data_IF_462031305360
#
_entry.id   IF_462031305360
#
_cell.length_a   1.000
_cell.length_b   1.000
_cell.length_c   1.000
_cell.angle_alpha   90.00
_cell.angle_beta   90.00
_cell.angle_gamma   90.00
#
_symmetry.space_group_name_H-M   'P 1'
#
loop_
_entity.id
_entity.type
_entity.pdbx_description
1 polymer ?
#
# COMPACT_ATOMS: atom_id res chain seq x y z
N UNK A 1 33.76 -31.37 -2.44
CA UNK A 1 32.94 -29.98 -2.19
C UNK A 1 31.42 -29.84 -2.43
N UNK A 2 30.81 -28.96 -2.07
CA UNK A 2 29.58 -29.00 -3.03
C UNK A 2 28.95 -28.98 -4.14
N UNK A 3 28.34 -29.62 -4.37
CA UNK A 3 27.49 -29.14 -6.26
C UNK A 3 26.27 -28.84 -6.20
N UNK A 4 25.72 -28.60 -7.14
CA UNK A 4 24.27 -27.84 -6.86
C UNK A 4 23.43 -29.71 -7.34
N UNK A 5 22.54 -28.98 -5.84
CA UNK A 5 21.58 -30.69 -5.51
C UNK A 5 22.13 -31.29 -4.43
N UNK A 6 23.34 -30.56 -4.05
CA UNK A 6 24.25 -31.11 -3.05
C UNK A 6 25.12 -30.67 -1.94
N UNK A 7 24.16 -28.82 -1.57
CA UNK A 7 24.49 -27.99 -0.82
C UNK A 7 24.99 -28.83 0.52
N UNK A 8 25.84 -27.94 1.46
CA UNK A 8 26.58 -27.87 2.98
C UNK A 8 26.26 -26.99 3.30
N UNK A 9 25.72 -27.36 4.45
CA UNK A 9 25.37 -26.03 5.54
C UNK A 9 26.67 -25.68 6.32
N UNK A 10 26.82 -24.91 6.57
CA UNK A 10 28.14 -24.43 7.36
C UNK A 10 27.55 -24.34 8.66
N UNK A 11 28.32 -24.81 10.08
CA UNK A 11 27.68 -24.62 10.64
C UNK A 11 28.24 -24.08 12.18
N UNK A 12 28.02 -23.65 13.12
CA UNK A 12 29.18 -22.93 14.25
C UNK A 12 29.34 -21.59 13.51
N UNK A 13 28.98 -20.84 12.78
CA UNK A 13 29.38 -19.35 12.19
C UNK A 13 29.00 -18.24 13.13
N UNK A 14 30.21 -17.36 13.54
CA UNK A 14 29.83 -16.57 14.46
C UNK A 14 29.28 -15.14 13.97
N UNK A 15 28.61 -14.21 14.75
CA UNK A 15 28.10 -13.16 14.16
C UNK A 15 29.04 -12.74 13.17
N UNK A 16 28.68 -12.29 11.72
CA UNK A 16 29.74 -11.36 10.88
C UNK A 16 29.46 -10.25 11.58
N UNK A 17 30.25 -9.18 11.02
CA UNK A 17 30.32 -7.81 11.15
C UNK A 17 28.92 -7.07 9.71
N UNK A 18 28.12 -5.93 9.70
CA UNK A 18 27.04 -6.11 9.02
C UNK A 18 27.61 -4.50 8.98
N UNK A 19 28.18 -4.29 7.66
CA UNK A 19 28.69 -3.02 7.73
C UNK A 19 28.81 -2.98 6.32
N UNK A 20 29.42 -1.75 5.24
CA UNK A 20 28.89 -1.94 3.76
C UNK A 20 30.50 -2.32 3.43
N UNK A 21 31.53 -2.54 4.31
CA UNK A 21 32.58 -2.87 3.57
C UNK A 21 32.94 -4.43 4.12
N UNK A 22 32.17 -4.90 5.08
CA UNK A 22 32.52 -6.65 5.32
C UNK A 22 32.50 -7.52 4.37
N UNK A 23 33.55 -8.38 4.17
CA UNK A 23 33.51 -10.10 3.94
C UNK A 23 33.22 -11.02 4.67
N UNK A 24 32.55 -10.62 5.94
CA UNK A 24 32.39 -11.40 6.69
C UNK A 24 31.04 -12.61 6.57
N UNK A 25 31.41 -13.47 6.74
CA UNK A 25 29.91 -14.64 6.74
C UNK A 25 28.99 -13.79 7.56
N UNK A 26 27.40 -13.97 6.98
CA UNK A 26 26.35 -13.73 7.50
C UNK A 26 25.52 -15.23 8.42
N UNK A 27 25.25 -14.84 9.44
CA UNK A 27 24.83 -16.39 10.10
C UNK A 27 23.15 -16.23 10.33
N UNK A 28 22.64 -17.24 10.67
CA UNK A 28 20.55 -17.24 10.63
C UNK A 28 20.12 -16.49 11.86
N UNK A 29 21.25 -16.14 13.04
CA UNK A 29 20.52 -15.08 13.73
C UNK A 29 20.37 -13.39 13.62
N UNK A 30 21.62 -13.22 12.40
CA UNK A 30 21.60 -11.66 11.59
C UNK A 30 20.40 -11.57 10.51
N UNK A 31 20.02 -13.03 9.94
CA UNK A 31 18.59 -12.58 9.27
C UNK A 31 17.51 -12.62 9.72
N UNK A 32 17.33 -13.52 11.06
CA UNK A 32 16.30 -13.70 11.66
C UNK A 32 16.20 -12.24 12.34
N UNK A 33 16.86 -11.76 13.27
CA UNK A 33 16.90 -9.77 13.40
C UNK A 33 16.47 -8.90 12.06
N UNK A 34 16.98 -9.00 11.09
CA UNK A 34 16.54 -8.54 9.71
C UNK A 34 14.76 -8.67 9.11
N UNK A 35 14.72 -10.21 9.38
CA UNK A 35 13.04 -10.78 8.94
C UNK A 35 12.48 -9.41 10.08
N UNK A 36 12.71 -9.41 11.26
CA UNK A 36 11.97 -9.37 12.62
C UNK A 36 11.49 -7.51 12.59
N UNK A 37 13.07 -7.37 11.83
CA UNK A 37 12.86 -5.80 11.69
C UNK A 37 11.32 -5.58 10.51
N UNK A 38 11.99 -6.30 9.18
CA UNK A 38 11.06 -5.86 8.51
C UNK A 38 9.65 -6.14 8.40
N UNK A 39 9.16 -7.01 9.26
CA UNK A 39 7.85 -7.53 9.91
C UNK A 39 7.46 -6.75 10.93
N UNK A 40 7.93 -6.06 11.37
CA UNK A 40 7.63 -4.78 12.38
C UNK A 40 8.05 -3.71 11.62
N UNK A 41 7.91 -3.32 10.57
CA UNK A 41 8.62 -1.83 9.77
C UNK A 41 6.89 -1.64 8.57
N UNK A 42 5.78 -2.55 9.19
CA UNK A 42 4.73 -2.64 8.47
C UNK A 42 3.98 -1.47 9.11
N UNK A 43 3.42 -1.02 8.33
CA UNK A 43 2.73 0.29 7.68
C UNK A 43 1.58 0.28 8.79
N UNK A 44 1.42 0.86 9.87
CA UNK A 44 0.34 0.70 10.95
C UNK A 44 -1.14 1.70 10.08
N UNK A 45 -2.27 1.10 10.30
CA UNK A 45 -3.61 2.12 10.31
C UNK A 45 -3.77 2.26 8.82
N UNK A 46 -3.23 2.03 8.33
CA UNK A 46 -3.44 1.64 6.29
C UNK A 46 -3.30 0.47 6.15
N UNK A 47 -4.75 -0.03 5.38
CA UNK A 47 -5.78 -0.94 4.80
C UNK A 47 -5.95 -0.67 3.26
N UNK A 48 -5.71 -1.81 2.29
CA UNK A 48 -6.44 -1.69 1.31
C UNK A 48 -6.87 -3.19 1.67
N UNK A 49 -8.35 -3.89 0.94
CA UNK A 49 -8.50 -5.18 1.20
C UNK A 49 -8.96 -5.07 -0.33
N UNK A 50 -7.84 -5.85 -1.29
CA UNK A 50 -8.35 -6.33 -2.73
C UNK A 50 -8.65 -7.85 -2.69
N UNK A 51 -9.39 -8.31 -2.03
CA UNK A 51 -9.89 -9.37 -1.63
C UNK A 51 -8.94 -10.62 -2.22
N UNK A 52 -7.75 -10.12 -1.91
CA UNK A 52 -6.63 -11.05 -2.25
C UNK A 52 -6.29 -11.50 -3.57
N UNK A 53 -6.67 -10.50 -4.87
CA UNK A 53 -6.42 -10.63 -6.25
C UNK A 53 -6.01 -9.03 -6.17
N UNK A 54 -4.61 -8.82 -6.83
CA UNK A 54 -4.16 -7.86 -7.29
C UNK A 54 -4.92 -6.67 -8.06
N UNK A 55 -5.27 -5.71 -7.53
CA UNK A 55 -5.78 -4.75 -8.84
C UNK A 55 -5.26 -3.61 -9.15
N UNK A 56 -5.48 -2.70 -9.87
CA UNK A 56 -4.73 -1.70 -10.50
C UNK A 56 -4.10 -0.74 -9.08
N UNK A 57 -3.31 -0.26 -8.66
CA UNK A 57 -2.32 0.97 -8.42
C UNK A 57 -2.02 -0.61 -6.89
N UNK A 58 -1.48 -1.53 -7.98
CA UNK A 58 -0.67 -2.34 -6.41
C UNK A 58 0.49 -2.18 -6.50
N UNK A 59 0.94 -1.40 -7.51
CA UNK A 59 2.54 -0.99 -7.45
C UNK A 59 3.12 0.22 -7.21
N UNK A 60 1.66 1.14 -6.66
CA UNK A 60 1.98 2.44 -6.07
C UNK A 60 2.19 3.47 -7.13
N UNK A 61 1.83 3.06 -8.73
CA UNK A 61 1.50 3.44 -9.82
C UNK A 61 0.62 4.54 -10.28
N UNK A 62 -0.34 4.39 -9.64
CA UNK A 62 -1.88 5.52 -9.74
C UNK A 62 -1.26 7.37 -9.68
N UNK A 63 -0.54 7.30 -9.11
CA UNK A 63 -0.37 8.78 -8.61
C UNK A 63 0.68 9.34 -10.25
N UNK A 64 0.05 9.92 -11.40
CA UNK A 64 0.70 9.93 -12.39
C UNK A 64 0.97 11.43 -12.26
N UNK A 65 -0.14 12.25 -11.71
CA UNK A 65 0.26 13.84 -12.51
C UNK A 65 1.56 14.11 -11.18
N UNK A 66 2.33 15.30 -11.71
CA UNK A 66 2.80 15.52 -10.34
C UNK A 66 2.57 15.99 -9.38
N UNK A 67 3.41 15.82 -8.06
CA UNK A 67 3.05 16.02 -6.48
C UNK A 67 1.65 15.16 -6.24
N UNK A 68 1.09 14.15 -7.10
CA UNK A 68 -0.32 13.52 -7.30
C UNK A 68 -0.25 12.34 -5.82
N UNK A 69 -1.17 11.86 -5.09
CA UNK A 69 -1.52 11.43 -4.35
C UNK A 69 -2.45 10.24 -4.72
N UNK A 70 -2.70 8.62 -4.89
CA UNK A 70 -3.71 7.95 -5.42
C UNK A 70 -3.75 6.94 -3.82
N UNK A 71 -4.44 7.08 -3.23
CA UNK A 71 -4.63 6.05 -1.88
C UNK A 71 -5.99 4.90 -2.72
N UNK A 72 -5.21 3.69 -2.75
CA UNK A 72 -7.08 2.74 -3.31
C UNK A 72 -6.52 1.77 -3.73
N UNK A 73 -7.36 1.13 -4.21
CA UNK A 73 -7.01 -0.16 -5.57
C UNK A 73 -7.55 1.09 -6.40
N UNK A 74 -7.09 1.14 -7.90
CA UNK A 74 -7.58 1.61 -9.17
C UNK A 74 -7.64 3.23 -8.43
N UNK A 75 -7.14 3.80 -7.41
CA UNK A 75 -7.12 5.08 -7.66
C UNK A 75 -6.18 5.70 -8.88
N UNK A 76 -6.20 6.89 -9.32
CA UNK A 76 -5.97 7.49 -9.63
C UNK A 76 -5.43 9.20 -9.76
N UNK A 77 -4.47 9.51 -9.45
CA UNK A 77 -4.59 10.90 -9.64
C UNK A 77 -3.39 11.49 -10.62
N UNK A 78 -4.12 12.22 -11.53
CA UNK A 78 -3.68 12.60 -12.94
C UNK A 78 -3.53 13.75 -12.79
N UNK A 79 -3.99 14.89 -11.98
CA UNK A 79 -3.57 16.15 -12.00
C UNK A 79 -2.68 16.39 -11.26
N UNK A 80 -1.96 17.68 -11.79
CA UNK A 80 -0.62 17.83 -10.60
C UNK A 80 -1.53 18.03 -9.73
N UNK A 81 -0.40 18.21 -8.20
CA UNK A 81 -0.87 18.15 -6.86
C UNK A 81 -2.47 17.42 -6.44
N UNK A 82 -2.68 16.21 -7.41
CA UNK A 82 -4.35 16.06 -7.25
C UNK A 82 -4.39 14.98 -5.99
N UNK A 83 -5.35 15.05 -6.03
CA UNK A 83 -5.59 13.48 -4.26
C UNK A 83 -6.51 12.77 -5.00
N UNK A 84 -6.72 11.34 -5.31
CA UNK A 84 -7.33 10.41 -5.24
C UNK A 84 -7.64 9.70 -4.19
N UNK A 85 -8.40 9.22 -3.57
CA UNK A 85 -9.16 8.67 -2.52
C UNK A 85 -10.26 7.62 -2.45
N UNK A 86 -9.86 6.53 -2.57
CA UNK A 86 -11.05 5.16 -2.09
C UNK A 86 -10.57 4.44 -3.63
N UNK A 87 -11.60 3.37 -3.67
CA UNK A 87 -11.95 2.68 -4.60
C UNK A 87 -12.24 3.13 -6.10
N UNK A 88 -11.20 3.17 -7.21
CA UNK A 88 -11.40 3.55 -8.34
C UNK A 88 -11.63 4.90 -8.27
N UNK A 89 -11.11 5.93 -7.36
CA UNK A 89 -11.72 7.46 -7.08
C UNK A 89 -10.33 7.92 -8.78
N UNK A 90 -10.78 9.02 -9.46
CA UNK A 90 -10.28 10.06 -10.48
C UNK A 90 -9.83 11.18 -10.47
N UNK A 91 -8.70 11.47 -9.85
CA UNK A 91 -8.63 13.12 -9.67
C UNK A 91 -7.83 13.54 -11.24
N UNK A 92 -8.55 14.05 -11.74
CA UNK A 92 -7.72 14.26 -13.01
C UNK A 92 -7.22 16.03 -13.09
N UNK A 93 -8.24 16.61 -12.78
CA UNK A 93 -7.59 18.60 -12.76
C UNK A 93 -6.72 18.84 -11.41
N UNK A 94 -5.83 19.43 -12.18
CA UNK A 94 -5.02 20.72 -10.84
C UNK A 94 -5.34 20.69 -9.67
N UNK A 95 -4.58 20.55 -8.75
CA UNK A 95 -5.30 20.36 -7.40
C UNK A 95 -6.51 19.78 -7.03
N UNK A 96 -6.78 19.06 -7.68
CA UNK A 96 -8.11 18.25 -7.82
C UNK A 96 -7.75 17.53 -6.53
N UNK A 97 -9.42 17.24 -5.77
CA UNK A 97 -9.45 16.22 -4.48
C UNK A 97 -10.99 15.01 -5.50
N UNK A 98 -10.51 13.98 -5.46
CA UNK A 98 -11.46 12.68 -5.59
C UNK A 98 -11.45 11.69 -4.70
N UNK A 99 -13.05 11.61 -4.25
CA UNK A 99 -12.97 11.05 -3.28
C UNK A 99 -14.16 9.49 -3.73
N UNK A 100 -14.29 8.31 -3.19
CA UNK A 100 -15.25 7.60 -3.59
C UNK A 100 -16.72 8.11 -2.88
N UNK A 101 -17.82 8.13 -3.73
CA UNK A 101 -19.13 8.36 -3.07
C UNK A 101 -19.42 7.44 -2.06
N UNK A 102 -20.09 8.86 -1.16
CA UNK A 102 -20.99 7.51 0.19
C UNK A 102 -22.13 7.84 0.19
N UNK A 103 -23.03 6.66 0.08
CA UNK A 103 -24.44 7.11 0.39
C UNK A 103 -24.81 7.22 1.05
N UNK A 104 -25.95 8.46 0.79
CA UNK A 104 -26.79 9.01 1.90
C UNK A 104 -27.22 8.14 3.11
N UNK A 105 -27.07 7.80 3.81
CA UNK A 105 -27.93 7.32 5.35
C UNK A 105 -29.20 7.73 5.07
N UNK A 106 -30.27 7.06 4.57
CA UNK A 106 -31.41 7.58 5.30
C UNK A 106 -32.13 7.46 6.67
N UNK A 107 -31.97 8.85 7.55
CA UNK A 107 -32.31 8.65 9.05
C UNK A 107 -33.93 8.58 8.75
N UNK A 108 -34.48 7.66 9.41
CA UNK A 108 -35.89 7.87 9.26
C UNK A 108 -36.20 8.31 10.52
N UNK A 109 -37.01 9.50 10.70
CA UNK A 109 -37.22 10.32 11.66
C UNK A 109 -38.99 9.85 11.42
N UNK A 110 -39.64 9.12 12.79
CA UNK A 110 -40.39 8.93 12.68
C UNK A 110 -42.09 9.81 12.49
N UNK A 111 -41.30 10.81 12.26
CA UNK A 111 -42.83 11.83 11.96
C UNK A 111 -43.09 12.76 10.53
N UNK A 112 -41.89 12.84 9.45
CA UNK A 112 -42.00 13.22 8.41
C UNK A 112 -40.56 12.56 6.83
N UNK A 113 -41.46 12.48 5.91
CA UNK A 113 -40.91 11.98 4.90
C UNK A 113 -40.60 13.21 4.10
N UNK A 114 -39.49 14.17 3.86
CA UNK A 114 -39.43 15.00 2.82
C UNK A 114 -38.92 14.76 1.55
N UNK A 115 -39.06 14.66 0.32
CA UNK A 115 -38.18 13.86 -0.78
C UNK A 115 -37.35 15.42 -1.58
N UNK A 116 -36.31 15.26 -1.34
CA UNK A 116 -35.10 16.15 -1.96
C UNK A 116 -34.77 15.19 -3.22
N UNK A 117 -34.76 16.26 -4.57
CA UNK A 117 -34.50 16.18 -5.83
C UNK A 117 -33.13 16.48 -5.70
N UNK A 118 -32.24 15.16 -6.51
CA UNK A 118 -30.82 15.66 -6.57
C UNK A 118 -30.56 15.61 -8.18
N UNK A 119 -29.75 16.76 -9.15
CA UNK A 119 -29.72 16.63 -10.04
C UNK A 119 -27.96 16.23 -9.76
N UNK A 120 -27.68 15.55 -10.83
CA UNK A 120 -26.25 15.02 -10.57
C UNK A 120 -25.58 15.37 -12.16
N UNK A 121 -24.15 16.01 -12.19
CA UNK A 121 -23.49 16.78 -12.80
C UNK A 121 -22.64 15.44 -13.16
#
# INVERSE_FOLDING_TARGET
>A
MGNVGTERTITNVAAGRVDSTSTDAVNGSQLAATNQAIDDNKTHYYSVNDNGVQGANYNNDGATGLNALAAGIGANGAGEGSVAMGNNSHAAGESSLAQVWVRRQTVSLPWRSVPVLFLTT
#
